data_IF_576196940731
#
_entry.id   IF_576196940731
#
_cell.length_a   1.000
_cell.length_b   1.000
_cell.length_c   1.000
_cell.angle_alpha   90.00
_cell.angle_beta   90.00
_cell.angle_gamma   90.00
#
_symmetry.space_group_name_H-M   'P 1'
#
loop_
_entity.id
_entity.type
_entity.pdbx_description
1 polymer ?
#
# COMPACT_ATOMS: atom_id res chain seq x y z
N UNK A 1 9.40 5.77 1.90
CA UNK A 1 8.71 6.43 2.61
C UNK A 1 7.32 6.55 2.54
N UNK A 2 6.37 6.51 3.64
CA UNK A 2 4.72 6.46 3.52
C UNK A 2 4.54 7.81 3.95
N UNK A 3 3.33 8.19 3.77
CA UNK A 3 2.65 9.18 4.43
C UNK A 3 1.29 8.40 5.01
N UNK A 4 0.59 8.22 6.12
CA UNK A 4 -0.71 7.86 6.78
C UNK A 4 -1.21 9.32 6.90
N UNK A 5 -2.30 9.51 6.69
CA UNK A 5 -3.35 10.96 7.28
C UNK A 5 -4.82 10.06 6.75
N UNK A 6 -6.11 10.90 8.28
CA UNK A 6 -6.77 10.39 7.87
C UNK A 6 -7.86 11.47 6.64
N UNK A 7 -8.43 10.49 5.95
CA UNK A 7 -9.50 10.60 4.97
C UNK A 7 -10.31 11.99 4.55
N UNK A 8 -10.01 12.81 5.27
CA UNK A 8 -10.65 13.99 5.40
C UNK A 8 -9.67 14.96 5.12
N UNK A 9 -8.68 14.61 5.98
CA UNK A 9 -7.54 15.63 5.61
C UNK A 9 -6.67 15.74 4.20
N UNK A 10 -6.66 14.46 3.86
CA UNK A 10 -5.86 14.14 2.31
C UNK A 10 -7.25 14.81 1.57
N UNK A 11 -8.23 14.22 1.12
CA UNK A 11 -9.20 15.17 0.31
C UNK A 11 -9.42 16.66 0.31
N UNK A 12 -8.90 17.29 1.47
CA UNK A 12 -8.97 18.39 1.43
C UNK A 12 -7.58 18.85 1.10
N UNK A 13 -6.32 18.29 1.21
CA UNK A 13 -5.11 18.82 1.09
C UNK A 13 -5.24 18.54 -0.70
N UNK A 14 -5.65 17.39 -1.10
CA UNK A 14 -5.72 16.92 -2.60
C UNK A 14 -6.81 18.36 -2.93
N UNK A 15 -7.98 18.16 -2.96
CA UNK A 15 -8.34 19.71 -3.18
C UNK A 15 -7.72 20.95 -3.22
N UNK A 16 -6.87 21.85 -2.45
CA UNK A 16 -6.17 22.43 -2.31
C UNK A 16 -5.45 22.49 -3.44
N UNK A 17 -4.70 21.66 -3.75
CA UNK A 17 -3.28 20.66 -4.62
C UNK A 17 -4.02 21.30 -5.86
N UNK A 18 -5.11 20.86 -6.00
CA UNK A 18 -5.53 20.95 -7.48
C UNK A 18 -6.42 22.04 -8.00
N UNK A 19 -6.27 22.84 -7.38
CA UNK A 19 -6.89 24.48 -7.24
C UNK A 19 -5.71 24.81 -7.32
N UNK A 20 -4.86 25.04 -6.86
CA UNK A 20 -3.37 25.64 -7.00
C UNK A 20 -2.95 25.06 -8.36
N UNK A 21 -3.17 23.71 -8.98
CA UNK A 21 -2.53 23.36 -10.44
C UNK A 21 -3.46 24.04 -11.53
N UNK A 22 -4.72 24.24 -11.46
CA UNK A 22 -5.88 24.63 -11.83
C UNK A 22 -5.72 25.80 -12.43
N UNK A 23 -5.42 26.49 -11.11
CA UNK A 23 -4.98 28.05 -11.20
C UNK A 23 -3.95 28.36 -12.16
N UNK A 24 -2.66 27.51 -12.12
CA UNK A 24 -1.34 27.74 -12.57
C UNK A 24 -1.59 27.41 -14.07
N UNK A 25 -2.33 26.38 -14.25
CA UNK A 25 -2.57 25.95 -15.60
C UNK A 25 -3.62 26.71 -16.40
N UNK A 26 -4.53 26.98 -15.92
CA UNK A 26 -5.71 28.49 -16.46
C UNK A 26 -4.71 29.61 -17.01
N UNK A 27 -3.86 30.17 -16.31
CA UNK A 27 -3.03 31.30 -16.41
C UNK A 27 -1.86 31.16 -17.75
N UNK A 28 -1.13 29.92 -17.64
CA UNK A 28 -0.44 29.90 -18.76
C UNK A 28 -1.25 29.29 -19.99
N UNK A 29 -2.63 28.57 -20.10
CA UNK A 29 -3.01 28.59 -21.26
C UNK A 29 -4.02 29.77 -22.05
N UNK A 30 -4.27 31.02 -20.73
CA UNK A 30 -4.86 32.14 -21.28
C UNK A 30 -3.66 32.54 -21.76
N UNK A 31 -2.38 33.01 -21.17
CA UNK A 31 -1.55 33.31 -21.93
C UNK A 31 -0.96 32.80 -23.56
N UNK A 32 -1.13 32.00 -23.71
CA UNK A 32 -0.84 30.87 -24.64
C UNK A 32 -1.92 31.12 -26.36
N UNK A 33 -3.12 31.13 -25.72
CA UNK A 33 -4.57 31.75 -26.68
C UNK A 33 -4.63 33.28 -26.78
N UNK A 34 -3.86 33.95 -25.83
CA UNK A 34 -3.97 35.14 -26.20
C UNK A 34 -2.60 36.02 -27.41
N UNK A 35 -1.89 35.04 -27.37
CA UNK A 35 -0.78 35.15 -28.45
C UNK A 35 -1.08 35.03 -29.76
N UNK A 36 -1.97 34.83 -29.77
CA UNK A 36 -2.75 34.05 -31.12
C UNK A 36 -3.73 34.92 -32.21
N UNK A 37 -4.02 36.20 -31.02
CA UNK A 37 -4.83 37.07 -32.54
C UNK A 37 -6.19 36.75 -32.80
N UNK A 38 -6.67 35.32 -33.08
CA UNK A 38 -7.64 35.00 -34.14
C UNK A 38 -8.82 34.58 -33.30
N UNK A 39 -10.15 35.46 -33.15
CA UNK A 39 -11.47 34.65 -32.62
C UNK A 39 -11.06 33.91 -31.20
N UNK A 40 -10.66 34.37 -30.02
CA UNK A 40 -9.96 33.68 -28.80
C UNK A 40 -11.10 32.71 -28.39
N UNK A 41 -12.28 33.56 -27.72
CA UNK A 41 -13.89 33.14 -27.26
C UNK A 41 -14.05 31.67 -27.51
N UNK A 42 -14.16 30.90 -28.41
CA UNK A 42 -14.50 29.83 -28.66
C UNK A 42 -13.49 28.69 -28.15
N UNK A 43 -12.32 29.16 -28.43
CA UNK A 43 -10.84 28.17 -27.80
C UNK A 43 -11.16 28.32 -26.55
N UNK A 44 -10.83 29.58 -26.19
CA UNK A 44 -11.20 29.53 -24.53
C UNK A 44 -12.13 28.46 -23.87
N UNK A 45 -12.95 28.68 -24.44
CA UNK A 45 -14.15 27.57 -23.50
C UNK A 45 -13.84 26.68 -23.66
N UNK A 46 -13.49 25.84 -24.65
CA UNK A 46 -13.31 24.41 -25.44
C UNK A 46 -12.18 24.16 -24.23
N UNK A 47 -11.20 24.76 -24.11
CA UNK A 47 -9.83 24.68 -23.24
C UNK A 47 -10.26 24.78 -21.75
N UNK A 48 -11.11 25.72 -21.68
CA UNK A 48 -11.52 25.27 -20.62
C UNK A 48 -12.38 23.87 -19.70
N UNK A 49 -13.04 23.81 -20.75
CA UNK A 49 -13.96 22.11 -20.49
C UNK A 49 -13.35 20.98 -20.62
N UNK A 50 -12.40 20.95 -21.60
CA UNK A 50 -10.70 19.90 -21.81
C UNK A 50 -9.90 20.33 -20.16
N UNK A 51 -9.93 21.25 -19.32
CA UNK A 51 -9.00 21.64 -18.55
C UNK A 51 -9.60 20.56 -17.53
N UNK A 52 -11.33 21.11 -17.14
CA UNK A 52 -11.61 20.66 -15.89
C UNK A 52 -12.82 19.11 -15.93
N UNK A 53 -12.19 18.34 -17.77
CA UNK A 53 -12.37 17.55 -17.87
C UNK A 53 -10.66 16.45 -17.06
N UNK A 54 -9.88 16.74 -17.52
CA UNK A 54 -8.56 16.84 -17.17
C UNK A 54 -8.36 16.82 -15.55
N UNK A 55 -8.99 18.06 -15.14
CA UNK A 55 -9.01 18.17 -13.26
C UNK A 55 -9.80 16.92 -12.87
N UNK A 56 -11.02 16.54 -13.25
CA UNK A 56 -11.86 15.40 -12.61
C UNK A 56 -11.35 14.04 -12.83
N UNK A 57 -10.79 14.04 -13.79
CA UNK A 57 -9.62 12.74 -14.21
C UNK A 57 -8.73 12.30 -13.25
N UNK A 58 -7.48 13.77 -13.08
CA UNK A 58 -6.60 13.60 -12.32
C UNK A 58 -7.28 13.46 -10.53
N UNK A 59 -8.08 14.10 -10.37
CA UNK A 59 -8.47 13.85 -8.96
C UNK A 59 -8.94 12.44 -8.62
N UNK A 60 -10.02 11.75 -9.62
CA UNK A 60 -9.93 10.25 -9.15
C UNK A 60 -8.98 9.31 -9.75
N UNK A 61 -7.92 9.72 -9.96
CA UNK A 61 -6.95 8.82 -10.11
C UNK A 61 -5.93 8.91 -8.62
N UNK A 62 -6.11 10.08 -8.40
CA UNK A 62 -5.20 10.48 -7.07
C UNK A 62 -5.87 10.13 -6.09
N UNK A 63 -6.83 9.88 -5.79
CA UNK A 63 -8.10 9.61 -5.19
C UNK A 63 -8.44 8.18 -4.75
N UNK A 64 -8.21 7.32 -5.14
CA UNK A 64 -9.05 5.94 -6.10
C UNK A 64 -8.01 5.05 -6.51
N UNK A 65 -6.98 5.64 -7.36
CA UNK A 65 -5.91 4.54 -8.22
C UNK A 65 -4.53 4.45 -7.27
N UNK A 66 -3.57 6.28 -7.25
CA UNK A 66 -3.13 6.07 -6.30
C UNK A 66 -2.91 6.63 -5.26
N UNK A 67 -3.37 6.67 -4.34
CA UNK A 67 -3.62 5.69 -3.09
C UNK A 67 -3.94 4.59 -2.51
N UNK A 68 -3.47 4.01 -1.49
CA UNK A 68 -4.54 3.10 -0.98
C UNK A 68 -5.20 3.46 0.18
N UNK A 69 -6.18 2.32 1.26
CA UNK A 69 -6.45 2.67 2.18
C UNK A 69 -6.16 1.44 3.47
N UNK A 70 -5.70 1.51 4.22
CA UNK A 70 -5.57 0.72 5.52
C UNK A 70 -6.83 1.44 6.65
N UNK A 71 -7.68 0.03 6.81
CA UNK A 71 -8.82 0.69 7.93
C UNK A 71 -8.04 -0.36 9.54
N UNK A 72 -8.45 0.24 10.60
CA UNK A 72 -8.25 0.01 12.08
C UNK A 72 -8.04 -1.66 12.03
N UNK A 73 -6.96 -1.52 12.79
CA UNK A 73 -6.61 -2.66 13.25
C UNK A 73 -5.70 -3.87 12.03
N UNK A 74 -5.38 -2.91 11.07
CA UNK A 74 -4.64 -3.16 10.10
C UNK A 74 -3.12 -2.18 9.93
N UNK A 75 -2.09 -3.41 9.93
CA UNK A 75 -0.84 -2.62 9.84
C UNK A 75 -0.30 -2.60 8.62
N UNK A 76 0.54 -1.13 8.53
CA UNK A 76 1.08 -0.92 7.62
C UNK A 76 2.54 -1.00 7.96
N UNK A 77 3.04 -1.97 7.11
CA UNK A 77 4.52 -2.21 7.39
C UNK A 77 5.73 -1.12 6.00
N UNK A 78 6.53 -0.84 6.60
CA UNK A 78 7.59 0.09 5.38
C UNK A 78 9.31 -0.18 6.39
N UNK A 79 9.83 0.53 5.17
CA UNK A 79 11.14 0.30 5.54
C UNK A 79 11.62 0.81 6.78
N UNK A 80 10.98 2.05 7.46
CA UNK A 80 10.94 2.55 8.66
C UNK A 80 10.13 2.02 9.46
N UNK A 81 9.80 1.06 9.90
CA UNK A 81 8.76 0.07 10.59
C UNK A 81 7.05 -0.31 10.54
N UNK A 82 6.87 -0.45 11.41
CA UNK A 82 5.62 -1.19 11.51
C UNK A 82 4.31 -0.16 12.19
N UNK A 83 2.98 0.88 11.37
CA UNK A 83 2.48 1.43 11.96
C UNK A 83 1.53 0.56 12.03
N UNK A 84 0.39 0.90 12.81
CA UNK A 84 -1.02 0.47 13.28
C UNK A 84 -1.83 1.48 13.32
N UNK A 85 -2.87 1.42 12.17
CA UNK A 85 -4.48 2.04 12.36
C UNK A 85 -5.05 2.31 13.11
N UNK A 86 -4.90 3.57 14.12
CA UNK A 86 -5.57 3.69 14.98
C UNK A 86 -7.24 3.97 14.63
N UNK A 87 -7.38 4.61 13.53
CA UNK A 87 -8.43 5.75 12.91
C UNK A 87 -9.07 4.12 12.34
N UNK A 88 -10.40 4.67 12.24
CA UNK A 88 -11.56 3.65 11.69
C UNK A 88 -10.96 3.48 10.24
N UNK A 89 -10.05 4.23 9.49
CA UNK A 89 -9.67 4.21 7.94
C UNK A 89 -8.69 5.52 7.72
N UNK A 90 -7.66 4.69 7.44
CA UNK A 90 -6.58 5.66 7.07
C UNK A 90 -5.90 6.21 5.56
N UNK A 91 -5.83 7.19 4.73
CA UNK A 91 -5.35 6.77 3.40
C UNK A 91 -3.82 6.52 3.70
N UNK A 92 -3.33 5.86 2.64
CA UNK A 92 -1.85 5.68 2.92
C UNK A 92 -1.41 6.45 1.14
N UNK A 93 -0.57 6.71 1.21
CA UNK A 93 0.32 7.76 0.41
C UNK A 93 1.43 6.93 0.27
N UNK A 94 2.02 5.86 -0.88
CA UNK A 94 3.35 5.36 -1.31
C UNK A 94 3.93 6.13 -1.80
N UNK A 95 5.27 6.61 -1.15
CA UNK A 95 6.65 7.48 -1.70
C UNK A 95 7.74 6.04 -1.61
N UNK A 96 7.64 4.83 -1.29
CA UNK A 96 8.14 3.76 -1.89
C UNK A 96 8.09 2.22 -1.50
N UNK A 97 8.79 1.27 -1.45
CA UNK A 97 7.73 0.24 -0.96
C UNK A 97 7.39 0.03 0.20
N UNK A 98 5.51 -0.57 0.57
CA UNK A 98 5.09 -0.65 1.82
C UNK A 98 3.81 -1.95 1.31
N UNK A 99 3.77 -2.44 2.49
CA UNK A 99 2.77 -3.29 2.30
C UNK A 99 1.70 -3.37 4.01
N UNK A 100 0.16 -3.42 3.39
CA UNK A 100 -1.01 -3.69 4.75
C UNK A 100 -1.37 -4.80 4.83
N UNK A 101 -0.67 -5.02 6.05
CA UNK A 101 -1.31 -6.66 6.34
C UNK A 101 -2.28 -6.20 7.41
N UNK A 102 -3.17 -7.31 6.62
CA UNK A 102 -4.94 -7.53 7.09
C UNK A 102 -4.64 -7.65 8.52
N UNK A 103 -5.73 -7.46 9.35
CA UNK A 103 -6.39 -7.55 10.79
C UNK A 103 -5.86 -8.96 10.61
N UNK A 104 -6.73 -10.18 10.32
CA UNK A 104 -6.67 -11.18 10.38
C UNK A 104 -5.19 -11.93 10.66
N UNK A 105 -4.29 -11.41 10.10
CA UNK A 105 -2.94 -11.54 10.27
C UNK A 105 -1.91 -10.39 11.88
N UNK A 106 -2.75 -9.90 12.17
CA UNK A 106 -2.52 -8.87 13.41
C UNK A 106 -1.27 -10.03 14.05
N UNK A 107 -1.83 -10.81 14.67
CA UNK A 107 -0.91 -11.95 15.56
C UNK A 107 0.26 -12.80 15.06
N UNK A 108 0.44 -12.56 13.51
CA UNK A 108 1.07 -13.41 12.28
C UNK A 108 0.15 -14.57 11.52
N UNK A 109 1.13 -15.04 10.74
CA UNK A 109 -0.09 -16.21 9.70
C UNK A 109 0.32 -17.58 10.28
N UNK A 110 -0.77 -17.95 10.69
CA UNK A 110 -0.82 -19.40 10.89
C UNK A 110 -0.84 -20.65 10.33
N UNK A 111 -0.19 -21.68 9.87
CA UNK A 111 -0.17 -22.73 9.72
C UNK A 111 -0.28 -23.97 9.82
N UNK A 112 -0.78 -25.02 10.24
CA UNK A 112 -0.87 -26.13 10.70
C UNK A 112 -0.20 -27.55 9.89
N UNK A 113 0.80 -28.03 10.70
CA UNK A 113 1.71 -28.96 9.86
C UNK A 113 1.85 -30.22 10.65
N UNK A 114 1.47 -31.40 9.81
CA UNK A 114 1.25 -32.91 10.25
C UNK A 114 2.98 -33.34 10.32
N UNK A 115 3.77 -33.61 11.58
CA UNK A 115 5.12 -34.00 11.67
C UNK A 115 4.92 -35.44 12.64
N UNK A 116 5.26 -36.46 12.29
CA UNK A 116 5.88 -37.58 13.07
C UNK A 116 4.80 -38.15 13.89
N UNK A 117 2.98 -37.73 13.54
CA UNK A 117 1.78 -38.14 14.09
C UNK A 117 1.53 -37.13 14.70
N UNK A 118 2.80 -35.76 15.21
CA UNK A 118 1.86 -34.56 15.93
C UNK A 118 1.11 -33.65 14.51
N UNK A 119 0.53 -32.48 15.23
CA UNK A 119 0.09 -31.48 14.63
C UNK A 119 1.12 -30.29 15.28
N UNK A 120 1.78 -29.39 14.65
CA UNK A 120 2.36 -28.87 14.69
C UNK A 120 1.62 -27.37 14.07
N UNK A 121 1.54 -26.29 14.86
CA UNK A 121 1.00 -24.61 14.46
C UNK A 121 2.31 -24.35 14.87
N UNK A 122 2.66 -23.56 13.18
CA UNK A 122 3.42 -22.94 12.86
C UNK A 122 3.02 -21.39 13.01
N UNK A 123 3.53 -19.93 13.46
CA UNK A 123 2.88 -18.64 13.76
C UNK A 123 4.09 -18.30 13.21
N UNK A 124 4.01 -17.05 12.01
CA UNK A 124 5.23 -16.23 11.78
C UNK A 124 4.48 -15.00 11.75
N UNK A 125 5.09 -14.11 12.15
CA UNK A 125 5.09 -12.84 12.65
C UNK A 125 6.04 -11.97 12.28
N UNK A 126 5.69 -10.42 12.06
CA UNK A 126 6.74 -9.59 10.97
C UNK A 126 7.60 -9.01 12.42
N UNK A 127 8.40 -9.21 12.42
CA UNK A 127 9.42 -8.71 13.70
C UNK A 127 10.55 -7.75 13.38
N UNK A 128 11.05 -7.33 12.19
CA UNK A 128 11.64 -6.27 11.41
C UNK A 128 10.93 -6.41 10.10
N UNK A 129 10.30 -5.08 9.98
CA UNK A 129 9.67 -4.45 9.04
C UNK A 129 11.03 -4.07 7.63
N UNK A 130 12.00 -4.03 7.96
CA UNK A 130 13.16 -3.52 6.83
C UNK A 130 13.07 -4.76 6.17
N UNK A 131 13.65 -5.87 7.05
CA UNK A 131 13.94 -6.86 6.81
C UNK A 131 13.40 -7.28 5.60
N UNK A 132 11.46 -7.58 6.46
CA UNK A 132 10.91 -8.26 5.87
C UNK A 132 10.60 -7.77 3.80
N UNK A 133 10.42 -6.88 4.37
CA UNK A 133 10.19 -5.85 3.15
C UNK A 133 11.01 -5.94 1.80
N UNK A 134 12.43 -6.00 1.90
CA UNK A 134 13.37 -6.03 1.62
C UNK A 134 13.55 -7.48 0.79
N UNK A 135 13.56 -9.05 1.81
CA UNK A 135 13.91 -9.88 1.46
C UNK A 135 12.31 -10.01 0.59
N UNK A 136 11.09 -10.11 0.97
CA UNK A 136 9.96 -10.74 0.50
C UNK A 136 9.11 -9.52 -0.61
N UNK A 137 9.95 -8.64 -1.01
CA UNK A 137 9.26 -7.15 -2.19
C UNK A 137 8.12 -8.02 -3.41
N UNK A 138 8.51 -9.01 -3.45
CA UNK A 138 8.11 -10.06 -4.57
C UNK A 138 7.09 -11.02 -4.19
N UNK A 139 6.38 -10.40 -3.13
CA UNK A 139 5.18 -11.47 -2.65
C UNK A 139 4.10 -9.91 -2.14
N UNK A 140 4.41 -8.93 -2.47
CA UNK A 140 3.32 -8.07 -2.19
C UNK A 140 2.64 -7.84 -3.33
N UNK A 141 1.54 -8.04 -3.64
CA UNK A 141 0.58 -8.06 -4.36
C UNK A 141 -0.44 -6.68 -4.67
N UNK A 142 -0.34 -5.86 -5.59
CA UNK A 142 -0.64 -4.49 -5.96
C UNK A 142 -0.13 -3.40 -5.41
N UNK A 143 1.32 -3.01 -4.96
CA UNK A 143 2.07 -2.17 -5.04
C UNK A 143 2.64 -1.99 -6.43
N UNK A 144 1.81 -1.04 -7.29
CA UNK A 144 2.64 -0.56 -8.58
C UNK A 144 2.24 0.50 -9.42
N UNK A 145 2.53 1.44 -10.01
CA UNK A 145 2.64 2.19 -10.71
C UNK A 145 1.21 2.96 -11.05
N UNK A 146 0.32 1.73 -11.29
CA UNK A 146 -1.02 2.35 -11.43
C UNK A 146 -2.41 2.06 -10.94
N UNK A 147 -1.92 0.94 -9.66
CA UNK A 147 -2.97 0.63 -8.76
C UNK A 147 -2.39 0.83 -7.35
N UNK A 148 -2.62 1.14 -6.32
CA UNK A 148 -1.34 1.00 -5.25
C UNK A 148 -2.28 0.08 -4.08
N UNK A 149 -2.35 -0.79 -4.18
CA UNK A 149 -2.87 -1.88 -2.61
C UNK A 149 -1.83 -2.97 -2.63
N UNK A 150 -1.14 -2.80 -1.84
CA UNK A 150 -0.13 -3.12 -1.22
C UNK A 150 -0.56 -4.32 -0.24
N UNK A 151 -0.50 -5.43 -0.65
CA UNK A 151 -1.09 -6.31 0.40
C UNK A 151 -0.16 -7.79 0.19
N UNK A 152 0.38 -8.16 1.04
CA UNK A 152 1.32 -9.54 1.60
C UNK A 152 0.51 -10.63 0.94
N UNK A 153 0.75 -11.43 0.00
CA UNK A 153 0.45 -12.72 -0.42
C UNK A 153 0.76 -13.87 0.36
N UNK A 154 0.72 -13.94 1.80
CA UNK A 154 1.14 -15.25 2.73
C UNK A 154 0.75 -16.19 2.24
N UNK A 155 0.23 -16.94 1.64
CA UNK A 155 0.15 -18.03 1.42
C UNK A 155 0.91 -18.39 0.02
N UNK A 156 0.82 -17.57 -1.14
CA UNK A 156 2.06 -17.54 -2.32
C UNK A 156 3.43 -17.38 -0.88
N UNK A 157 3.78 -16.80 -0.31
CA UNK A 157 5.27 -16.47 0.46
C UNK A 157 5.17 -17.39 1.61
N UNK A 158 4.36 -18.60 1.78
CA UNK A 158 4.48 -19.23 2.63
C UNK A 158 4.95 -20.76 2.23
N UNK A 159 4.33 -21.20 0.72
CA UNK A 159 4.61 -22.11 0.02
C UNK A 159 5.75 -22.43 -0.83
N UNK A 160 5.93 -20.77 -1.34
CA UNK A 160 7.66 -20.84 -2.04
C UNK A 160 8.77 -20.70 -1.27
N UNK A 161 8.49 -19.89 -0.10
CA UNK A 161 9.75 -19.27 1.02
C UNK A 161 9.67 -20.08 2.05
N UNK A 162 8.30 -19.97 2.96
CA UNK A 162 8.80 -20.64 3.77
C UNK A 162 8.85 -22.17 4.44
N UNK A 163 7.14 -22.73 3.61
CA UNK A 163 7.69 -24.23 4.09
C UNK A 163 9.03 -24.99 3.74
N UNK A 164 9.41 -24.88 2.68
CA UNK A 164 10.53 -25.67 2.04
C UNK A 164 11.87 -25.41 3.10
N UNK A 165 11.75 -24.66 4.18
CA UNK A 165 12.74 -24.30 4.87
C UNK A 165 12.34 -24.56 6.19
N UNK A 166 11.29 -24.82 6.69
CA UNK A 166 10.49 -25.35 8.07
C UNK A 166 11.51 -26.12 8.86
N UNK A 167 12.00 -26.03 10.15
CA UNK A 167 12.87 -26.81 10.43
C UNK A 167 11.83 -28.33 10.88
N UNK A 168 12.31 -29.60 11.00
CA UNK A 168 12.05 -30.11 11.40
C UNK A 168 12.10 -30.28 12.76
N UNK A 169 10.61 -30.97 13.83
CA UNK A 169 10.61 -30.23 15.02
C UNK A 169 11.85 -30.47 16.07
N UNK A 170 13.03 -30.54 15.82
CA UNK A 170 14.32 -31.45 16.40
C UNK A 170 15.20 -30.17 16.54
N UNK A 171 14.71 -29.25 15.17
CA UNK A 171 16.25 -28.30 14.93
C UNK A 171 15.95 -26.64 15.31
N UNK A 172 16.41 -25.96 15.82
CA UNK A 172 16.13 -24.57 16.51
C UNK A 172 16.17 -23.27 15.69
N UNK A 173 15.79 -23.21 15.14
CA UNK A 173 15.74 -22.07 14.20
C UNK A 173 16.21 -21.31 12.59
N UNK A 174 15.87 -21.94 11.70
CA UNK A 174 15.83 -21.18 10.29
C UNK A 174 15.41 -19.69 10.81
N UNK A 175 16.31 -18.70 10.56
CA UNK A 175 16.17 -17.55 10.42
C UNK A 175 15.32 -17.20 8.79
N UNK A 176 13.96 -16.78 9.11
CA UNK A 176 13.53 -16.12 7.95
C UNK A 176 13.65 -14.92 8.39
N UNK A 177 13.97 -13.56 7.17
CA UNK A 177 14.07 -12.34 7.02
C UNK A 177 13.24 -11.27 7.82
N UNK A 178 13.11 -10.93 9.43
CA UNK A 178 12.38 -10.29 10.00
C UNK A 178 10.67 -10.83 10.12
N UNK A 179 11.07 -12.15 9.88
CA UNK A 179 10.15 -13.24 10.08
C UNK A 179 10.17 -13.68 11.82
N UNK A 180 9.69 -13.77 12.68
CA UNK A 180 9.76 -14.33 13.85
C UNK A 180 8.85 -15.53 13.32
N UNK A 181 9.47 -16.68 13.54
CA UNK A 181 8.47 -18.10 13.81
C UNK A 181 8.52 -18.91 15.44
N UNK A 182 7.16 -18.76 15.79
CA UNK A 182 6.95 -19.84 16.86
C UNK A 182 6.15 -20.59 16.58
N UNK A 183 6.30 -22.28 17.26
CA UNK A 183 6.08 -23.45 16.78
C UNK A 183 4.94 -23.91 18.24
N UNK A 184 3.83 -24.59 18.12
CA UNK A 184 2.88 -25.37 19.35
C UNK A 184 2.78 -26.73 18.68
N UNK A 185 2.90 -27.34 19.38
CA UNK A 185 2.07 -29.14 18.82
C UNK A 185 1.25 -28.98 19.81
N UNK A 186 -0.14 -29.18 19.45
CA UNK A 186 -1.64 -28.87 19.02
C UNK A 186 -1.75 -30.74 18.91
N UNK A 187 -1.61 -31.17 20.58
CA UNK A 187 -2.18 -32.75 20.84
C UNK A 187 -3.57 -32.73 20.68
N UNK A 188 -4.23 -33.71 19.97
CA UNK A 188 -5.71 -33.63 20.02
C UNK A 188 -5.98 -33.75 21.32
#
# INVERSE_FOLDING_TARGET
MIWMLDPWLFYLLLSVLLLCITFSAGILLHRLIQKNEKKTKGKERAAALILAAVMAVLYLYAAEWFTDRAAAGERVVTSSGIQETQSAQSVVIPFGTYAVVERLYDFGYTRDVEQNGETIRYTFTINDAEAFLNEYENYIEGNGVFVNRGRIAFEQLYEEEWQPKLPSASESSTGFPGVKVEQRTISP
#
